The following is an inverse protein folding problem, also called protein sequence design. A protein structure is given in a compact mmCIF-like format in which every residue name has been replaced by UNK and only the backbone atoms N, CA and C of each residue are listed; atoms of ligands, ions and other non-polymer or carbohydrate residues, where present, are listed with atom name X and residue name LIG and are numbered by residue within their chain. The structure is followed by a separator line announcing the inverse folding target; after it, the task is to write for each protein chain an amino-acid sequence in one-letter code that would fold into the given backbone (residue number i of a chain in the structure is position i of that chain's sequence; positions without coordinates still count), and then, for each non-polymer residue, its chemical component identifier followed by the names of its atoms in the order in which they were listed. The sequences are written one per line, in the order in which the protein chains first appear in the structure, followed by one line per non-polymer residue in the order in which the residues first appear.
data_IF_710304911892
#
_entry.id   IF_710304911892
#
_cell.length_a   1.000
_cell.length_b   1.000
_cell.length_c   1.000
_cell.angle_alpha   90.00
_cell.angle_beta   90.00
_cell.angle_gamma   90.00
#
_symmetry.space_group_name_H-M   'P 1'
#
loop_
_entity.id
_entity.type
_entity.pdbx_description
1 polymer ?
#
# COMPACT_ATOMS: atom_id res chain seq x y z
N UNK A 1 16.02 12.40 -6.61
CA UNK A 1 17.38 11.52 -7.20
C UNK A 1 17.84 10.58 -6.12
N UNK A 2 18.01 11.34 -4.75
CA UNK A 2 18.82 10.45 -3.64
C UNK A 2 18.65 9.12 -3.30
N UNK A 3 17.26 8.44 -3.67
CA UNK A 3 17.00 7.67 -3.37
C UNK A 3 16.76 6.03 -4.08
N UNK A 4 16.74 6.48 -5.33
CA UNK A 4 16.63 5.70 -6.63
C UNK A 4 14.74 5.22 -6.57
N UNK A 5 14.13 5.72 -5.62
CA UNK A 5 12.63 5.23 -5.57
C UNK A 5 11.73 5.66 -4.46
N UNK A 6 10.71 5.50 -4.58
CA UNK A 6 9.50 5.70 -2.99
C UNK A 6 8.57 4.24 -3.09
N UNK A 7 8.18 4.71 -1.86
CA UNK A 7 7.20 3.62 -1.33
C UNK A 7 5.54 4.48 -1.55
N UNK A 8 4.79 3.70 -1.88
CA UNK A 8 3.56 4.61 -2.18
C UNK A 8 2.46 3.88 -1.02
N UNK A 9 1.95 4.26 0.13
CA UNK A 9 1.01 3.32 0.73
C UNK A 9 -0.54 3.97 0.42
N UNK A 10 -1.16 3.47 -0.05
CA UNK A 10 -2.62 3.28 -0.95
C UNK A 10 -3.70 2.77 -0.37
N UNK A 11 -4.47 3.49 0.39
CA UNK A 11 -5.72 2.82 0.73
C UNK A 11 -6.55 2.34 -0.47
N UNK A 12 -8.14 1.36 -0.09
CA UNK A 12 -8.79 1.17 -1.38
C UNK A 12 -10.07 2.21 -1.00
N UNK A 13 -9.79 3.41 -1.12
CA UNK A 13 -10.60 4.72 -0.89
C UNK A 13 -10.83 5.22 -2.37
N UNK A 14 -12.04 5.49 -2.61
CA UNK A 14 -12.67 6.17 -3.53
C UNK A 14 -12.33 5.25 -4.83
N UNK A 15 -11.85 5.90 -6.17
CA UNK A 15 -11.39 5.28 -7.36
C UNK A 15 -9.74 4.79 -6.83
N UNK A 16 -9.51 4.45 -6.18
CA UNK A 16 -8.49 3.81 -6.19
C UNK A 16 -7.41 3.04 -7.47
N UNK A 17 -8.38 2.66 -7.88
CA UNK A 17 -7.60 1.88 -9.59
C UNK A 17 -7.35 2.90 -9.96
N UNK A 18 -7.63 3.81 -10.46
CA UNK A 18 -7.49 4.82 -11.01
C UNK A 18 -5.69 5.12 -10.82
N UNK A 19 -5.06 5.10 -9.95
CA UNK A 19 -3.74 5.25 -9.71
C UNK A 19 -3.26 4.90 -10.59
N UNK A 20 -3.34 3.92 -11.10
CA UNK A 20 -2.78 2.80 -12.21
C UNK A 20 -1.98 3.66 -13.36
N UNK A 21 -3.21 4.75 -13.89
CA UNK A 21 -3.01 6.07 -14.50
C UNK A 21 -1.87 6.69 -13.91
N UNK A 22 -1.03 6.91 -12.86
CA UNK A 22 0.01 7.89 -13.11
C UNK A 22 0.46 7.30 -13.83
N UNK A 23 1.36 5.83 -13.95
CA UNK A 23 2.27 5.49 -14.72
C UNK A 23 2.31 6.07 -16.25
N UNK A 24 1.47 7.21 -16.84
CA UNK A 24 1.36 8.22 -18.11
C UNK A 24 1.76 9.09 -17.60
N UNK A 25 1.66 9.75 -16.49
CA UNK A 25 2.14 11.36 -16.26
C UNK A 25 3.52 11.21 -15.41
N UNK A 26 4.45 9.60 -15.39
CA UNK A 26 5.55 9.77 -14.44
C UNK A 26 6.75 9.75 -15.25
N UNK A 27 7.93 9.92 -14.78
CA UNK A 27 8.93 10.90 -15.96
C UNK A 27 8.73 9.58 -16.80
N UNK A 28 9.73 9.47 -17.93
CA UNK A 28 10.02 8.54 -18.55
C UNK A 28 11.21 7.89 -18.23
N UNK A 29 11.16 6.39 -17.88
CA UNK A 29 12.13 5.64 -17.56
C UNK A 29 11.72 5.13 -16.22
N UNK A 30 10.81 5.78 -15.34
CA UNK A 30 10.58 5.62 -13.91
C UNK A 30 9.56 4.30 -14.08
N UNK A 31 9.85 3.22 -13.02
CA UNK A 31 8.53 2.00 -13.11
C UNK A 31 7.79 2.20 -12.16
N UNK A 32 6.57 2.65 -12.31
CA UNK A 32 5.55 1.93 -11.36
C UNK A 32 5.37 0.53 -11.04
N UNK A 33 5.75 0.35 -9.84
CA UNK A 33 5.90 -1.00 -9.22
C UNK A 33 4.13 -1.53 -8.89
N UNK A 34 3.22 -2.11 -9.33
CA UNK A 34 2.25 -2.76 -8.69
C UNK A 34 2.39 -4.00 -7.95
N UNK A 35 2.26 -4.02 -6.70
CA UNK A 35 2.28 -5.15 -5.90
C UNK A 35 0.65 -5.91 -5.69
N UNK A 36 0.38 -7.07 -6.25
CA UNK A 36 -0.85 -7.52 -6.16
C UNK A 36 -0.68 -8.97 -5.70
N UNK A 37 -2.03 -9.27 -5.10
CA UNK A 37 -2.02 -11.22 -5.40
C UNK A 37 -2.78 -11.74 -6.55
N UNK A 38 -1.51 -12.51 -6.80
CA UNK A 38 -2.47 -13.30 -8.05
C UNK A 38 -3.63 -14.26 -7.60
N UNK A 39 -4.73 -14.32 -8.83
CA UNK A 39 -5.94 -14.76 -8.57
C UNK A 39 -6.64 -16.05 -8.89
N UNK A 40 -7.00 -16.90 -8.01
CA UNK A 40 -6.96 -18.60 -8.78
C UNK A 40 -7.54 -19.01 -10.38
N UNK A 41 -8.11 -18.08 -10.56
CA UNK A 41 -8.72 -17.58 -12.16
C UNK A 41 -7.49 -17.09 -12.54
N UNK A 42 -6.55 -17.98 -13.60
CA UNK A 42 -5.63 -17.46 -14.18
C UNK A 42 -6.06 -16.91 -15.75
N UNK A 43 -7.13 -16.76 -16.45
CA UNK A 43 -7.37 -15.70 -17.22
C UNK A 43 -7.77 -14.47 -16.65
N UNK A 44 -8.87 -14.35 -15.44
CA UNK A 44 -9.20 -12.87 -14.86
C UNK A 44 -7.52 -12.20 -14.30
N UNK A 45 -6.90 -13.18 -13.76
CA UNK A 45 -5.24 -13.06 -13.32
C UNK A 45 -4.37 -12.18 -14.33
N UNK A 46 -4.16 -13.02 -15.90
CA UNK A 46 -3.97 -12.39 -16.85
C UNK A 46 -4.44 -11.19 -17.62
N UNK A 47 -5.88 -10.81 -17.35
CA UNK A 47 -6.77 -9.80 -17.87
C UNK A 47 -6.54 -8.65 -16.82
N UNK A 48 -6.13 -8.51 -15.49
CA UNK A 48 -6.26 -7.92 -14.72
C UNK A 48 -4.73 -7.23 -14.32
N UNK A 49 -3.36 -8.59 -14.81
CA UNK A 49 -2.28 -7.96 -15.04
C UNK A 49 -2.45 -7.04 -16.70
N UNK A 50 -2.89 -7.76 -17.82
CA UNK A 50 -2.78 -6.57 -18.95
C UNK A 50 -3.15 -5.15 -18.78
N UNK A 51 -4.55 -5.15 -18.10
CA UNK A 51 -5.44 -3.90 -17.72
C UNK A 51 -4.25 -3.02 -16.99
N UNK A 52 -3.62 -2.91 -16.04
CA UNK A 52 -2.50 -2.58 -15.04
C UNK A 52 -1.34 -1.74 -15.70
N UNK A 53 -0.94 -2.71 -16.40
CA UNK A 53 0.44 -2.75 -17.36
C UNK A 53 0.17 -1.33 -18.82
N UNK A 54 -0.97 -1.20 -18.86
CA UNK A 54 -1.65 -0.28 -20.06
C UNK A 54 -0.73 0.78 -19.45
N UNK A 55 -0.29 1.33 -18.45
CA UNK A 55 -0.21 2.74 -18.72
C UNK A 55 1.40 2.79 -17.64
N UNK A 56 2.23 1.43 -18.15
CA UNK A 56 3.79 1.28 -18.10
C UNK A 56 3.63 0.51 -16.93
N UNK A 57 2.70 0.03 -16.09
CA UNK A 57 2.78 -0.55 -14.67
C UNK A 57 3.55 -1.77 -14.79
N UNK A 58 4.34 -2.43 -14.01
CA UNK A 58 5.22 -3.53 -13.55
C UNK A 58 4.71 -4.34 -12.96
N UNK A 59 4.13 -4.96 -13.28
CA UNK A 59 2.99 -6.15 -11.87
C UNK A 59 4.18 -6.79 -11.37
N UNK A 60 4.14 -7.15 -9.83
CA UNK A 60 4.79 -7.85 -9.21
C UNK A 60 3.85 -8.43 -8.56
N UNK A 61 3.87 -9.89 -8.04
CA UNK A 61 3.53 -10.87 -7.07
C UNK A 61 3.66 -10.65 -6.20
N UNK A 62 3.03 -10.40 -4.79
CA UNK A 62 3.32 -10.50 -3.48
C UNK A 62 4.21 -10.72 -2.94
N UNK A 63 4.28 -12.21 -3.12
CA UNK A 63 5.49 -13.15 -2.29
C UNK A 63 6.84 -13.10 -2.82
N UNK A 64 6.84 -11.97 -4.35
CA UNK A 64 7.91 -11.89 -4.99
C UNK A 64 8.62 -10.40 -4.85
N UNK A 65 8.11 -9.39 -4.25
CA UNK A 65 7.79 -8.27 -4.18
C UNK A 65 9.19 -7.97 -3.97
N UNK A 66 10.33 -8.23 -2.32
CA UNK A 66 11.37 -7.75 -2.28
C UNK A 66 12.51 -8.46 -3.49
N UNK A 67 12.32 -9.42 -3.80
CA UNK A 67 13.27 -9.79 -4.52
C UNK A 67 13.23 -8.90 -6.26
N UNK A 68 11.89 -8.63 -6.62
CA UNK A 68 12.18 -7.56 -7.67
C UNK A 68 12.39 -6.44 -7.66
N UNK A 69 11.97 -6.03 -6.76
CA UNK A 69 12.58 -4.59 -6.47
C UNK A 69 13.76 -4.58 -6.07
N UNK A 70 14.84 -5.55 -5.24
CA UNK A 70 16.13 -5.46 -5.28
C UNK A 70 16.75 -5.51 -6.16
N UNK A 71 16.53 -6.49 -7.54
CA UNK A 71 16.98 -6.57 -8.85
C UNK A 71 16.29 -5.19 -9.62
N UNK A 72 15.19 -4.47 -9.94
CA UNK A 72 15.16 -3.39 -10.46
C UNK A 72 16.00 -2.25 -9.93
N UNK A 73 16.22 -2.62 -8.69
CA UNK A 73 17.27 -1.36 -7.83
C UNK A 73 18.69 -1.33 -8.45
N UNK A 74 19.33 -2.61 -8.39
CA UNK A 74 20.50 -3.22 -9.14
C UNK A 74 20.68 -2.65 -10.74
N UNK A 75 19.82 -2.65 -11.41
CA UNK A 75 19.51 -2.42 -13.01
C UNK A 75 19.85 -1.03 -12.85
N UNK A 76 19.76 -0.05 -11.64
CA UNK A 76 19.64 1.35 -11.79
C UNK A 76 18.57 1.90 -11.88
N UNK A 77 17.42 1.24 -12.24
CA UNK A 77 15.93 1.71 -12.67
C UNK A 77 15.59 2.55 -11.06
N UNK A 78 14.50 3.82 -11.50
CA UNK A 78 13.98 4.08 -10.69
C UNK A 78 12.68 3.97 -11.18
N UNK A 79 12.05 3.76 -9.17
CA UNK A 79 10.82 2.97 -8.73
C UNK A 79 9.87 3.45 -8.10
N UNK A 80 8.44 4.03 -8.46
CA UNK A 80 7.60 4.05 -7.44
C UNK A 80 6.80 2.65 -6.88
N UNK A 81 6.66 1.94 -5.79
CA UNK A 81 6.52 0.93 -5.44
C UNK A 81 4.62 1.19 -4.55
N UNK A 82 3.74 0.80 -5.62
CA UNK A 82 2.51 1.04 -4.89
C UNK A 82 2.01 -0.10 -3.72
N UNK A 83 2.00 0.08 -2.80
CA UNK A 83 1.40 -0.76 -1.75
C UNK A 83 0.00 -0.48 -1.30
N UNK A 84 -0.91 -1.83 -1.21
CA UNK A 84 -2.38 -1.75 -0.81
C UNK A 84 -2.55 -2.25 0.23
N UNK A 85 -2.63 -1.63 1.51
CA UNK A 85 -2.20 -2.44 3.11
C UNK A 85 -3.34 -1.90 3.99
N UNK A 86 -4.50 -1.68 4.05
CA UNK A 86 -5.72 -1.28 4.83
C UNK A 86 -6.37 -2.51 4.69
N UNK A 87 -6.38 -3.70 4.09
CA UNK A 87 -7.09 -5.09 4.15
C UNK A 87 -6.78 -5.42 5.39
N UNK A 88 -7.34 -6.82 6.01
CA UNK A 88 -7.28 -7.59 7.07
C UNK A 88 -5.99 -8.49 6.66
N UNK A 89 -4.92 -8.92 7.26
CA UNK A 89 -4.18 -9.70 6.78
C UNK A 89 -4.81 -11.32 7.25
N UNK A 90 -3.77 -12.39 6.30
CA UNK A 90 -3.77 -13.23 6.91
C UNK A 90 -2.98 -13.25 8.50
N UNK A 91 -3.29 -14.46 8.86
CA UNK A 91 -2.84 -15.01 10.22
C UNK A 91 -1.35 -15.01 10.80
N UNK A 92 -0.62 -15.71 9.60
CA UNK A 92 0.94 -15.29 9.66
C UNK A 92 1.57 -13.60 8.91
N UNK A 93 0.94 -13.71 8.52
CA UNK A 93 1.21 -11.51 8.38
C UNK A 93 0.59 -10.89 9.74
N UNK A 94 0.06 -11.23 10.53
CA UNK A 94 -0.41 -10.61 11.25
C UNK A 94 0.15 -10.06 12.90
N UNK A 95 1.17 -9.19 12.46
CA UNK A 95 2.67 -8.38 13.22
C UNK A 95 1.65 -7.02 13.89
N UNK A 96 1.10 -6.38 13.33
CA UNK A 96 1.31 -5.35 13.69
C UNK A 96 -0.46 -4.19 14.31
N UNK A 97 -0.56 -4.90 15.83
CA UNK A 97 -1.84 -4.27 16.26
C UNK A 97 -2.21 -2.92 16.92
N UNK A 98 -2.99 -1.98 16.66
CA UNK A 98 -3.42 -1.19 17.20
C UNK A 98 -5.09 -0.54 16.98
N UNK A 99 -5.56 0.34 17.71
CA UNK A 99 -7.10 0.73 17.68
C UNK A 99 -7.02 1.64 16.29
N UNK A 100 -7.92 1.12 15.43
CA UNK A 100 -8.14 1.50 14.50
C UNK A 100 -10.21 1.70 14.04
N UNK A 101 -9.99 3.14 14.10
CA UNK A 101 -12.03 2.99 13.97
C UNK A 101 -12.72 2.71 15.68
N UNK A 102 -12.03 2.94 16.13
CA UNK A 102 -12.53 2.61 17.75
C UNK A 102 -12.66 1.16 18.32
N UNK A 103 -11.71 0.43 17.25
CA UNK A 103 -11.49 -1.39 17.50
C UNK A 103 -9.61 -1.73 17.39
N UNK A 104 -10.27 -3.05 18.22
CA UNK A 104 -8.50 -3.56 18.15
C UNK A 104 -8.19 -3.90 16.92
N UNK A 105 -7.38 -3.47 15.92
CA UNK A 105 -7.20 -4.04 14.64
C UNK A 105 -5.49 -4.27 13.91
N UNK A 106 -5.38 -5.58 13.42
CA UNK A 106 -4.34 -5.65 13.39
C UNK A 106 -3.89 -5.08 11.71
N UNK A 107 -3.10 -4.49 11.60
CA UNK A 107 -2.16 -3.82 9.81
C UNK A 107 -1.64 -5.08 9.47
N UNK A 108 -0.73 -5.33 8.20
CA UNK A 108 -0.26 -5.48 7.42
C UNK A 108 0.85 -4.57 7.80
N UNK A 109 2.72 -5.09 8.01
CA UNK A 109 3.92 -4.10 8.24
C UNK A 109 4.43 -4.35 6.87
N UNK A 110 4.39 -5.46 5.75
CA UNK A 110 4.95 -5.56 4.89
C UNK A 110 5.61 -4.34 3.92
N UNK A 111 4.53 -3.11 3.97
CA UNK A 111 4.41 -2.21 3.20
C UNK A 111 6.07 -1.29 3.82
N UNK A 112 5.90 -1.32 5.46
CA UNK A 112 7.07 -0.67 6.06
C UNK A 112 8.41 -1.43 5.65
N UNK A 113 8.25 -2.75 6.37
CA UNK A 113 9.70 -3.57 5.88
C UNK A 113 10.16 -3.37 4.29
N UNK A 114 9.39 -3.62 3.20
CA UNK A 114 10.08 -2.72 2.03
C UNK A 114 10.71 -1.64 2.27
N UNK A 115 9.69 -0.42 2.74
CA UNK A 115 10.49 0.61 2.94
C UNK A 115 11.66 0.81 3.49
N UNK A 116 12.03 0.33 4.58
CA UNK A 116 12.82 0.14 5.28
C UNK A 116 14.36 -0.57 4.50
N UNK A 117 13.79 -1.62 4.12
CA UNK A 117 14.96 -2.71 3.60
C UNK A 117 15.35 -1.79 2.00
N UNK A 118 14.90 -1.32 1.27
CA UNK A 118 14.97 -0.28 -0.03
C UNK A 118 16.19 0.97 0.48
N UNK A 119 15.60 1.58 1.49
CA UNK A 119 15.90 2.76 2.06
C UNK A 119 15.22 3.82 1.65
N UNK A 120 13.86 3.65 1.04
CA UNK A 120 13.23 4.59 -0.11
C UNK A 120 11.79 5.43 1.34
N UNK A 121 12.06 6.83 0.58
CA UNK A 121 10.72 7.76 0.86
C UNK A 121 9.84 7.06 1.11
N UNK A 122 8.57 7.33 1.94
CA UNK A 122 7.18 6.52 2.11
C UNK A 122 6.75 7.62 2.08
N UNK A 123 5.55 7.81 0.96
CA UNK A 123 4.51 8.23 0.65
C UNK A 123 2.77 7.89 1.17
N UNK A 124 1.90 8.72 1.68
CA UNK A 124 0.76 8.17 1.57
C UNK A 124 0.32 8.64 0.68
N UNK A 125 -0.60 8.11 -0.55
CA UNK A 125 -1.25 8.75 -1.61
C UNK A 125 -2.78 8.63 -0.67
N UNK A 126 -3.47 9.60 -1.41
CA UNK A 126 -5.11 9.87 -0.60
C UNK A 126 -5.92 10.61 -2.30
N UNK A 127 -6.70 9.76 -2.34
CA UNK A 127 -7.71 9.84 -3.43
C UNK A 127 -9.12 10.22 -2.92
N UNK A 128 -9.02 12.17 -3.16
CA UNK A 128 -10.03 13.01 -3.14
C UNK A 128 -10.88 12.97 -3.92
N UNK A 129 -12.47 12.67 -3.89
CA UNK A 129 -13.37 12.73 -4.97
C UNK A 129 -13.79 13.91 -5.14
N UNK A 130 -13.59 14.91 -5.88
CA UNK A 130 -13.71 16.56 -6.16
C UNK A 130 -15.84 16.75 -6.95
N UNK A 131 -15.84 15.69 -8.01
CA UNK A 131 -16.93 15.80 -8.38
C UNK A 131 -17.13 14.50 -8.94
N UNK A 132 -18.33 13.91 -9.91
CA UNK A 132 -18.98 13.01 -10.54
C UNK A 132 -17.50 12.85 -12.01
N UNK A 133 -16.63 11.44 -11.59
CA UNK A 133 -15.93 11.53 -12.86
C UNK A 133 -13.94 12.21 -12.43
N UNK A 134 -14.37 12.91 -11.34
CA UNK A 134 -13.25 13.95 -11.08
C UNK A 134 -12.64 13.60 -9.85
N UNK A 135 -11.40 13.43 -9.62
CA UNK A 135 -10.29 13.00 -7.98
C UNK A 135 -9.17 13.82 -8.51
N UNK A 136 -8.81 14.11 -7.31
CA UNK A 136 -7.50 14.78 -7.08
C UNK A 136 -6.56 13.57 -6.83
N UNK A 137 -5.58 13.33 -6.68
CA UNK A 137 -4.68 12.32 -6.07
C UNK A 137 -3.44 13.30 -5.18
N UNK A 138 -3.44 12.83 -4.09
CA UNK A 138 -2.75 13.52 -3.02
C UNK A 138 -1.46 12.77 -2.50
N UNK A 139 -0.38 13.42 -2.19
CA UNK A 139 0.83 12.59 -1.80
C UNK A 139 1.29 13.05 -0.74
N UNK A 140 1.32 12.76 0.72
CA UNK A 140 1.80 13.16 1.88
C UNK A 140 3.24 12.65 2.13
N UNK A 141 4.16 13.38 2.35
CA UNK A 141 5.28 11.93 3.15
C UNK A 141 5.21 11.95 4.38
N UNK A 142 5.44 10.43 4.49
CA UNK A 142 5.29 9.62 5.70
C UNK A 142 7.00 10.24 6.38
N UNK A 143 7.83 9.94 5.53
CA UNK A 143 9.11 10.04 6.24
C UNK A 143 9.98 9.92 4.84
N UNK A 144 11.02 10.40 4.98
CA UNK A 144 12.29 10.39 3.96
C UNK A 144 13.43 9.16 4.41
N UNK A 145 13.32 8.82 5.85
CA UNK A 145 14.74 7.97 6.32
C UNK A 145 13.98 6.89 6.98
N UNK A 146 13.04 5.68 6.59
CA UNK A 146 11.82 4.78 6.49
C UNK A 146 13.16 4.05 7.74
N UNK A 147 14.53 4.14 7.70
CA UNK A 147 15.31 3.21 8.51
C UNK A 147 15.51 3.58 9.73
N UNK A 148 15.31 4.98 10.36
CA UNK A 148 15.59 5.62 11.62
C UNK A 148 13.98 5.83 11.88
N UNK A 149 13.29 4.89 11.87
CA UNK A 149 11.92 5.37 11.99
C UNK A 149 11.93 3.86 12.91
N UNK A 150 11.23 3.81 14.24
CA UNK A 150 10.17 2.85 15.48
C UNK A 150 9.63 1.71 14.47
N UNK A 151 10.07 0.30 14.42
CA UNK A 151 9.21 -0.61 14.06
C UNK A 151 7.58 -0.60 14.73
N UNK A 152 6.84 -0.45 13.13
CA UNK A 152 5.52 0.10 13.54
C UNK A 152 5.29 1.25 13.23
N UNK A 153 6.13 2.35 13.19
CA UNK A 153 5.88 3.90 13.00
C UNK A 153 5.07 4.51 11.67
N UNK A 154 5.78 3.18 10.48
CA UNK A 154 5.26 3.64 9.29
C UNK A 154 3.71 3.33 9.04
N UNK A 155 3.52 1.76 10.24
CA UNK A 155 2.81 1.26 9.57
C UNK A 155 1.38 2.29 10.24
N UNK A 156 1.85 2.83 11.58
CA UNK A 156 0.87 3.32 12.79
C UNK A 156 0.52 4.64 12.01
N UNK A 157 1.43 5.90 11.20
CA UNK A 157 1.15 6.66 10.51
C UNK A 157 0.44 6.51 9.19
N UNK A 158 0.45 5.07 8.71
CA UNK A 158 -0.58 4.84 7.66
C UNK A 158 -2.20 4.75 7.91
N UNK A 159 -2.50 4.17 9.75
CA UNK A 159 -3.51 3.78 9.99
C UNK A 159 -4.19 5.15 10.39
N UNK A 160 -3.29 5.70 10.62
CA UNK A 160 -4.08 7.58 12.03
C UNK A 160 -4.45 7.90 10.54
N UNK A 161 -3.66 8.31 9.45
CA UNK A 161 -4.18 9.00 7.92
C UNK A 161 -5.46 8.15 7.63
N UNK A 162 -5.39 7.13 7.21
CA UNK A 162 -6.56 6.52 6.86
C UNK A 162 -7.45 6.75 7.77
N UNK A 163 -7.62 6.41 9.28
CA UNK A 163 -8.90 6.87 10.14
C UNK A 163 -9.03 8.32 9.76
N UNK A 164 -8.27 9.15 9.32
CA UNK A 164 -8.65 10.63 9.10
C UNK A 164 -9.63 10.71 8.23
N UNK A 165 -8.77 10.03 6.58
CA UNK A 165 -9.54 9.65 5.61
C UNK A 165 -10.68 9.72 5.27
N UNK A 166 -11.56 8.52 6.44
CA UNK A 166 -12.12 7.44 6.50
C UNK A 166 -13.46 8.76 7.10
N UNK A 167 -12.65 9.21 8.45
CA UNK A 167 -13.92 10.64 9.09
C UNK A 167 -14.61 11.59 8.44
N UNK A 168 -13.70 11.71 7.67
CA UNK A 168 -13.82 12.92 6.87
C UNK A 168 -14.61 12.60 5.61
N UNK A 169 -14.80 11.54 5.04
CA UNK A 169 -16.07 10.86 3.83
C UNK A 169 -16.05 9.64 4.08
N UNK A 170 -17.06 8.96 5.05
CA UNK A 170 -16.53 7.76 5.45
C UNK A 170 -17.38 6.38 4.44
N UNK A 171 -18.21 7.34 3.25
CA UNK A 171 -19.03 6.75 2.38
C UNK A 171 -17.95 5.77 1.08
N UNK A 172 -17.05 6.48 1.30
CA UNK A 172 -15.90 5.90 0.15
C UNK A 172 -14.57 4.72 0.00
N UNK A 173 -15.02 4.15 1.67
CA UNK A 173 -13.97 3.52 2.09
C UNK A 173 -14.84 2.00 1.73
N UNK A 174 -13.76 1.01 1.21
CA UNK A 174 -14.18 -0.17 0.88
C UNK A 174 -14.62 -0.76 2.31
N UNK A 175 -15.92 -0.66 2.47
CA UNK A 175 -16.66 -1.19 3.95
C UNK A 175 -17.33 -2.98 3.47
N UNK A 176 -17.23 -3.03 2.32
CA UNK A 176 -17.47 -4.52 1.71
C UNK A 176 -16.40 -5.29 2.33
N UNK A 177 -15.14 -5.37 2.46
CA UNK A 177 -14.11 -6.29 2.76
C UNK A 177 -14.39 -6.42 4.74
N UNK A 178 -14.34 -7.53 4.50
CA UNK A 178 -13.93 -8.24 6.37
C UNK A 178 -12.70 -7.62 7.29
N UNK A 179 -13.03 -6.14 7.34
CA UNK A 179 -11.68 -5.81 7.71
C UNK A 179 -11.34 -6.24 9.33
N UNK A 180 -12.25 -6.44 10.16
CA UNK A 180 -12.11 -6.98 11.33
C UNK A 180 -12.50 -8.44 11.59
N UNK A 181 -12.08 -9.35 10.81
CA UNK A 181 -12.08 -10.83 10.59
C UNK A 181 -10.91 -11.36 11.77
N UNK A 182 -9.61 -10.74 11.96
CA UNK A 182 -9.03 -11.45 12.58
C UNK A 182 -9.04 -10.86 14.41
N UNK A 183 -9.13 -11.24 15.36
CA UNK A 183 -9.09 -11.05 16.79
C UNK A 183 -7.74 -10.87 17.70
N UNK A 184 -7.29 -10.19 18.30
CA UNK A 184 -6.61 -10.08 19.25
C UNK A 184 -6.91 -12.08 20.52
N UNK A 185 -5.64 -12.17 20.34
CA UNK A 185 -6.08 -13.23 21.35
C UNK A 185 -5.61 -13.03 23.00
N UNK A 186 -6.69 -12.64 23.62
CA UNK A 186 -6.23 -12.20 24.90
C UNK A 186 -5.04 -13.14 25.49
N UNK A 187 -4.09 -12.27 26.31
CA UNK A 187 -2.61 -12.62 26.78
C UNK A 187 -3.73 -13.60 28.30
N UNK A 188 -3.61 -15.21 28.21
CA UNK A 188 -4.26 -15.83 29.37
C UNK A 188 -2.99 -15.42 30.32
N UNK A 189 -3.34 -14.36 31.27
CA UNK A 189 -2.61 -14.42 32.68
C UNK A 189 -2.91 -15.16 33.30
N UNK A 190 -2.05 -16.46 33.08
CA UNK A 190 -2.03 -17.27 34.40
C UNK A 190 -1.57 -16.29 35.78
N UNK A 191 -2.48 -16.42 36.44
CA UNK A 191 -2.52 -16.10 38.09
C UNK A 191 -1.48 -17.40 38.61
#
# INVERSE_FOLDING_TARGET
EKHGGIVVLIPHYANFEWIIGMGAIMHPGDIPVQVYKPLSNKYLDEMFKHIRARFGGYNVAKHSTAREVIKLRREGRRIAIGLITDQSPNRSEAHYWTTFLNQDTVFMDGAERIAKLMDFPVFYCELERTSRGYCKVLFDLVTETPKQTADGEITECFARRLEQTIRREPAYWFWSHKRWKNKRKESVQHG
#
